data_IF_389031792803
#
_entry.id   IF_389031792803
#
_cell.length_a   1.000
_cell.length_b   1.000
_cell.length_c   1.000
_cell.angle_alpha   90.00
_cell.angle_beta   90.00
_cell.angle_gamma   90.00
#
_symmetry.space_group_name_H-M   'P 1'
#
loop_
_entity.id
_entity.type
_entity.pdbx_description
1 polymer ?
#
# COMPACT_ATOMS: atom_id res chain seq x y z
N UNK A 1 -0.44 -3.86 -29.49
CA UNK A 1 1.02 -4.27 -29.02
C UNK A 1 0.67 -4.16 -27.25
N UNK A 2 0.79 -5.47 -26.70
CA UNK A 2 0.22 -5.57 -25.28
C UNK A 2 1.79 -4.85 -24.61
N UNK A 3 1.48 -3.78 -23.74
CA UNK A 3 2.54 -3.27 -22.97
C UNK A 3 3.13 -4.38 -22.14
N UNK A 4 4.81 -4.02 -21.84
CA UNK A 4 5.62 -4.94 -21.00
C UNK A 4 5.21 -4.91 -19.58
N UNK A 5 4.46 -3.22 -19.59
CA UNK A 5 3.45 -3.48 -17.67
C UNK A 5 2.69 -3.92 -17.36
N UNK A 6 1.89 -4.62 -19.16
CA UNK A 6 0.28 -5.35 -18.60
C UNK A 6 0.90 -6.73 -18.44
N UNK A 7 1.91 -7.15 -19.21
CA UNK A 7 2.57 -8.43 -18.86
C UNK A 7 2.94 -9.06 -17.78
N UNK A 8 3.99 -7.96 -16.65
CA UNK A 8 4.13 -7.80 -15.38
C UNK A 8 3.29 -7.92 -14.41
N UNK A 9 2.19 -7.01 -14.87
CA UNK A 9 1.40 -6.95 -13.58
C UNK A 9 0.16 -8.24 -13.49
N UNK A 10 0.03 -9.01 -14.97
CA UNK A 10 -0.39 -9.93 -14.99
C UNK A 10 0.50 -11.27 -14.34
N UNK A 11 1.73 -11.44 -14.59
CA UNK A 11 2.50 -12.23 -14.01
C UNK A 11 2.87 -12.40 -12.36
N UNK A 12 2.37 -11.08 -12.08
CA UNK A 12 2.78 -10.55 -10.68
C UNK A 12 1.65 -11.05 -10.19
N UNK A 13 0.27 -11.58 -10.12
CA UNK A 13 -0.76 -12.21 -9.91
C UNK A 13 -0.64 -13.60 -9.59
N UNK A 14 0.25 -14.04 -10.79
CA UNK A 14 0.30 -15.62 -10.63
C UNK A 14 1.39 -16.20 -10.48
N UNK A 15 2.24 -15.31 -10.19
CA UNK A 15 3.69 -15.97 -9.32
C UNK A 15 3.44 -16.05 -7.79
N UNK A 16 4.27 -16.70 -7.20
CA UNK A 16 4.67 -16.79 -6.13
C UNK A 16 5.61 -15.86 -5.87
N UNK A 17 5.15 -15.06 -4.34
CA UNK A 17 6.37 -13.75 -4.26
C UNK A 17 7.71 -14.20 -4.58
N UNK A 18 7.81 -15.98 -3.85
CA UNK A 18 9.54 -16.08 -3.93
C UNK A 18 10.03 -15.93 -5.57
N UNK A 19 9.04 -16.37 -6.71
CA UNK A 19 9.11 -16.36 -8.33
C UNK A 19 9.54 -14.64 -8.71
N UNK A 20 8.34 -13.92 -7.88
CA UNK A 20 8.38 -12.14 -8.37
C UNK A 20 9.99 -11.86 -7.50
N UNK A 21 10.22 -11.99 -6.88
CA UNK A 21 12.17 -11.29 -6.31
C UNK A 21 12.81 -12.25 -7.44
N UNK A 22 12.67 -13.24 -7.23
CA UNK A 22 14.03 -14.17 -8.56
C UNK A 22 13.82 -13.66 -9.92
N UNK A 23 12.80 -12.99 -10.38
CA UNK A 23 12.42 -12.50 -11.86
C UNK A 23 12.84 -10.91 -11.96
N UNK A 24 12.78 -10.48 -10.34
CA UNK A 24 12.82 -9.20 -9.99
C UNK A 24 11.74 -8.43 -10.37
N UNK A 25 10.45 -8.84 -10.23
CA UNK A 25 9.24 -8.52 -10.19
C UNK A 25 8.75 -7.98 -9.12
N UNK A 26 9.48 -8.23 -7.83
CA UNK A 26 9.52 -7.56 -6.47
C UNK A 26 10.46 -7.32 -5.97
N UNK A 27 10.71 -6.19 -4.66
CA UNK A 27 11.45 -5.66 -4.08
C UNK A 27 12.35 -6.99 -3.05
N UNK A 28 13.69 -7.35 -3.12
CA UNK A 28 13.77 -8.37 -2.23
C UNK A 28 14.01 -8.17 -0.83
N UNK A 29 13.72 -6.90 -0.26
CA UNK A 29 13.93 -6.75 1.10
C UNK A 29 12.24 -6.15 1.79
N UNK A 30 11.60 -5.71 0.52
CA UNK A 30 10.10 -5.87 0.76
C UNK A 30 9.47 -7.02 1.22
N UNK A 31 9.63 -7.75 0.11
CA UNK A 31 9.37 -8.98 -0.09
C UNK A 31 9.00 -9.91 1.10
N UNK A 32 10.19 -9.86 1.65
CA UNK A 32 10.28 -10.75 2.53
C UNK A 32 9.37 -10.43 3.89
N UNK A 33 9.32 -8.96 4.19
CA UNK A 33 8.39 -8.42 4.94
C UNK A 33 6.78 -8.55 4.71
N UNK A 34 6.42 -8.41 3.05
CA UNK A 34 4.94 -8.52 2.66
C UNK A 34 5.06 -10.20 3.06
N UNK A 35 5.37 -11.21 2.77
CA UNK A 35 5.58 -12.71 3.04
C UNK A 35 5.10 -12.69 4.33
N UNK A 36 4.64 -12.08 5.09
CA UNK A 36 4.36 -12.28 6.95
C UNK A 36 3.35 -11.61 6.93
N UNK A 37 2.41 -10.73 5.98
CA UNK A 37 1.31 -10.10 5.89
C UNK A 37 -0.08 -10.99 5.68
N UNK A 38 -1.13 -11.03 5.90
CA UNK A 38 -2.43 -11.89 5.76
C UNK A 38 -3.44 -11.30 6.17
N UNK A 39 -4.30 -11.31 5.46
CA UNK A 39 -5.79 -10.77 5.98
C UNK A 39 -6.27 -9.50 5.14
N UNK A 40 -6.63 -8.60 5.83
CA UNK A 40 -7.24 -7.40 5.32
C UNK A 40 -6.33 -6.54 5.86
N UNK A 41 -5.54 -5.24 4.81
CA UNK A 41 -4.94 -4.00 5.06
C UNK A 41 -5.15 -2.80 4.60
N UNK A 42 -4.36 -1.87 5.12
CA UNK A 42 -4.57 -0.73 4.53
C UNK A 42 -3.10 -0.45 4.18
N UNK A 43 -2.97 0.26 2.68
CA UNK A 43 -1.47 0.83 2.42
C UNK A 43 -1.59 2.24 2.19
N UNK A 44 -1.04 2.93 2.66
CA UNK A 44 -1.10 4.74 2.81
C UNK A 44 -0.02 4.75 1.88
N UNK A 45 -0.22 5.69 0.65
CA UNK A 45 0.70 6.07 -0.28
C UNK A 45 1.48 5.08 -1.35
N UNK A 46 0.38 4.54 -1.40
CA UNK A 46 0.66 3.30 -2.64
C UNK A 46 1.21 3.71 -4.54
N UNK A 47 -0.16 4.39 -4.61
CA UNK A 47 0.33 5.59 -5.92
C UNK A 47 -0.08 4.56 -7.03
N UNK A 48 0.91 4.37 -7.43
CA UNK A 48 0.98 3.61 -9.27
C UNK A 48 2.27 2.30 -8.52
N UNK A 49 2.38 2.00 -6.96
CA UNK A 49 3.25 1.25 -7.28
C UNK A 49 2.97 0.81 -5.45
N UNK A 50 1.57 0.07 -5.61
CA UNK A 50 1.38 -0.55 -4.68
C UNK A 50 1.93 -1.89 -4.12
N UNK A 51 2.05 -2.49 -2.55
CA UNK A 51 2.75 -3.60 -2.84
C UNK A 51 2.26 -4.91 -3.28
N UNK A 52 3.07 -5.62 -3.47
CA UNK A 52 3.40 -7.07 -4.28
C UNK A 52 3.08 -8.13 -2.56
N UNK A 53 1.62 -8.27 -2.59
CA UNK A 53 1.39 -9.11 -1.98
C UNK A 53 0.69 -10.31 -1.83
N UNK A 54 0.39 -11.73 -0.95
CA UNK A 54 -0.57 -13.21 -1.13
C UNK A 54 -1.37 -12.77 -1.72
N UNK A 55 -2.45 -13.85 -2.39
CA UNK A 55 -3.64 -13.48 -2.69
C UNK A 55 -4.48 -13.98 -1.49
N UNK A 56 -4.15 -14.11 -0.54
CA UNK A 56 -4.66 -14.05 1.23
C UNK A 56 -4.94 -12.70 1.54
N UNK A 57 -4.23 -11.68 0.83
CA UNK A 57 -4.42 -10.71 1.31
C UNK A 57 -5.45 -9.81 0.49
N UNK A 58 -6.02 -8.47 1.05
CA UNK A 58 -6.97 -7.29 0.81
C UNK A 58 -6.42 -6.56 1.35
N UNK A 59 -6.53 -5.21 0.35
CA UNK A 59 -6.13 -4.16 0.81
C UNK A 59 -7.31 -2.90 0.49
N UNK A 60 -7.12 -1.72 1.42
CA UNK A 60 -7.82 -0.48 1.20
C UNK A 60 -6.72 0.66 0.93
N UNK A 61 -6.79 1.35 0.14
CA UNK A 61 -5.82 2.17 -0.01
C UNK A 61 -5.96 3.93 0.60
N UNK A 62 -4.91 4.62 0.65
CA UNK A 62 -5.03 5.66 1.69
C UNK A 62 -3.72 6.68 0.94
N UNK A 63 -4.77 7.83 0.32
CA UNK A 63 -3.46 8.64 -0.13
C UNK A 63 -3.71 9.77 -0.14
N UNK A 64 -3.43 11.32 -0.27
CA UNK A 64 -3.46 12.42 0.48
C UNK A 64 -4.69 13.20 -0.94
N UNK A 65 -4.31 12.36 -2.46
CA UNK A 65 -4.85 12.71 -3.20
C UNK A 65 -5.39 11.49 -4.17
N UNK A 66 -6.96 11.88 -4.78
CA UNK A 66 -7.40 10.64 -5.57
C UNK A 66 -6.86 10.55 -6.56
N UNK A 67 -7.10 9.39 -7.57
CA UNK A 67 -7.01 8.73 -8.92
C UNK A 67 -6.76 10.03 -10.05
N UNK A 68 -7.49 11.11 -10.13
CA UNK A 68 -8.06 12.12 -11.19
C UNK A 68 -6.70 13.28 -10.40
N UNK A 69 -6.53 13.84 -9.58
CA UNK A 69 -6.05 13.93 -9.25
C UNK A 69 -4.21 14.09 -9.55
N UNK A 70 -4.34 12.65 -9.18
CA UNK A 70 -2.56 11.56 -9.65
C UNK A 70 -2.54 12.13 -11.09
N UNK A 71 -3.70 11.50 -11.85
CA UNK A 71 -3.13 11.64 -13.27
C UNK A 71 -2.71 12.98 -13.79
N UNK A 72 -3.43 14.13 -12.75
CA UNK A 72 -2.58 15.16 -12.85
C UNK A 72 -1.94 16.26 -12.77
N UNK A 73 -1.19 15.13 -11.89
CA UNK A 73 -0.37 15.88 -11.17
C UNK A 73 0.98 14.86 -11.63
N UNK A 74 0.67 14.09 -11.90
CA UNK A 74 1.83 12.85 -12.51
C UNK A 74 1.35 11.84 -13.97
N UNK A 75 1.19 13.24 -15.25
CA UNK A 75 1.20 12.67 -15.78
C UNK A 75 2.02 11.46 -17.07
N UNK A 76 2.88 11.21 -16.26
CA UNK A 76 3.73 10.30 -16.70
C UNK A 76 3.52 8.92 -16.21
N UNK A 77 2.52 8.93 -15.24
CA UNK A 77 2.50 7.85 -14.82
C UNK A 77 1.47 7.35 -15.66
N UNK A 78 1.14 5.84 -16.02
CA UNK A 78 -0.38 4.92 -16.82
C UNK A 78 -1.02 4.97 -15.32
N UNK A 79 -2.67 5.94 -16.16
CA UNK A 79 -3.70 5.65 -15.39
C UNK A 79 -3.94 4.02 -15.13
N UNK A 80 -3.80 3.52 -15.29
CA UNK A 80 -4.45 1.84 -14.93
C UNK A 80 -3.11 1.23 -13.86
N UNK A 81 -1.78 2.03 -13.63
CA UNK A 81 -1.05 1.62 -12.73
C UNK A 81 -1.39 1.64 -11.51
N UNK A 82 -1.90 2.89 -11.44
CA UNK A 82 -2.67 3.76 -10.12
C UNK A 82 -3.63 3.17 -9.27
N UNK A 83 -3.49 3.58 -8.14
CA UNK A 83 -4.85 2.42 -7.56
C UNK A 83 -6.03 3.31 -7.43
N UNK A 84 -7.29 2.66 -6.65
CA UNK A 84 -8.36 3.62 -6.44
C UNK A 84 -8.25 3.72 -5.13
N UNK A 85 -8.52 4.81 -4.62
CA UNK A 85 -7.97 5.41 -3.07
C UNK A 85 -9.59 5.08 -2.53
N UNK A 86 -9.52 4.62 -1.28
CA UNK A 86 -10.86 4.63 -0.94
C UNK A 86 -10.79 5.49 0.22
N UNK A 87 -9.71 6.27 0.82
CA UNK A 87 -9.53 7.28 1.78
C UNK A 87 -9.02 8.37 1.28
N UNK A 88 -9.21 9.43 0.99
CA UNK A 88 -8.42 10.84 1.20
C UNK A 88 -7.95 11.48 2.05
N UNK A 89 -6.42 11.33 2.81
CA UNK A 89 -6.10 11.67 4.11
C UNK A 89 -5.23 12.53 4.07
N UNK A 90 -5.11 13.18 4.75
CA UNK A 90 -3.70 14.38 4.89
C UNK A 90 -3.42 14.21 6.26
N UNK A 91 -2.62 13.39 6.20
CA UNK A 91 -1.38 13.04 7.69
C UNK A 91 -1.76 13.73 8.37
N UNK A 92 -0.87 15.66 8.34
CA UNK A 92 -0.42 16.65 8.89
C UNK A 92 -1.70 17.13 9.58
N UNK A 93 -2.83 16.96 8.81
CA UNK A 93 -4.28 17.42 9.10
C UNK A 93 -5.05 17.25 9.82
N UNK A 94 -5.25 15.75 9.33
CA UNK A 94 -6.28 14.95 9.44
C UNK A 94 -6.32 13.65 10.58
N UNK A 95 -4.63 13.51 10.03
CA UNK A 95 -4.00 12.21 10.56
C UNK A 95 -4.85 10.71 9.66
N UNK A 96 -5.32 10.11 9.87
CA UNK A 96 -6.02 8.96 10.65
C UNK A 96 -7.65 8.37 10.80
N UNK A 97 -8.20 10.00 11.32
CA UNK A 97 -9.18 9.72 11.93
C UNK A 97 -10.50 9.09 11.67
N UNK A 98 -10.75 9.17 10.29
CA UNK A 98 -11.46 9.05 9.40
C UNK A 98 -11.49 7.09 9.45
N UNK A 99 -10.05 6.59 9.82
CA UNK A 99 -10.65 5.18 10.04
C UNK A 99 -10.85 5.00 11.46
N UNK A 100 -11.23 3.66 11.33
CA UNK A 100 -11.84 3.04 12.84
C UNK A 100 -10.72 2.06 13.15
N UNK A 101 -11.24 2.42 14.49
CA UNK A 101 -10.10 1.35 15.90
C UNK A 101 -9.69 0.06 15.46
N UNK A 102 -8.74 -0.68 15.53
CA UNK A 102 -8.43 -1.97 15.47
C UNK A 102 -9.18 -2.89 14.11
N UNK A 103 -9.22 -2.15 12.42
CA UNK A 103 -9.67 -2.40 11.95
C UNK A 103 -9.22 -3.48 11.15
N UNK A 104 -7.91 -3.15 10.92
CA UNK A 104 -6.92 -3.62 9.66
C UNK A 104 -5.74 -4.96 10.74
N UNK A 105 -5.65 -5.76 10.02
CA UNK A 105 -4.82 -6.60 10.28
C UNK A 105 -3.14 -6.83 9.74
N UNK A 106 -3.69 -5.27 9.31
CA UNK A 106 -1.64 -4.62 9.00
C UNK A 106 -1.97 -3.37 8.35
N UNK A 107 -0.56 -2.65 8.37
CA UNK A 107 -0.81 -1.42 7.83
C UNK A 107 0.34 -1.99 6.67
N UNK A 108 0.43 -1.11 5.53
CA UNK A 108 1.93 -0.39 4.85
C UNK A 108 1.88 0.95 4.88
N UNK A 109 3.12 1.18 4.99
CA UNK A 109 3.20 2.65 4.06
C UNK A 109 4.87 2.69 4.02
N UNK A 110 5.39 3.25 2.56
CA UNK A 110 6.53 3.00 2.25
C UNK A 110 6.78 4.61 1.48
N UNK A 111 7.87 5.34 2.46
CA UNK A 111 8.55 6.41 1.93
C UNK A 111 7.51 7.41 1.77
N UNK A 112 6.74 7.55 3.03
CA UNK A 112 5.30 8.48 3.82
C UNK A 112 5.77 9.09 5.17
N UNK A 113 6.10 8.13 5.86
CA UNK A 113 6.62 8.54 7.08
C UNK A 113 7.82 9.50 7.02
N UNK A 114 8.45 9.76 6.36
CA UNK A 114 9.93 10.53 5.99
C UNK A 114 9.30 11.96 5.70
N UNK A 115 8.24 12.40 5.17
CA UNK A 115 7.54 13.56 4.72
C UNK A 115 6.46 14.39 5.86
N UNK A 116 6.14 13.46 6.64
CA UNK A 116 5.22 14.14 7.52
C UNK A 116 5.23 14.48 8.86
N UNK A 117 4.63 15.89 9.33
CA UNK A 117 5.50 16.87 10.47
C UNK A 117 5.83 16.39 11.31
N UNK A 118 4.62 15.57 11.76
CA UNK A 118 4.76 14.82 13.24
C UNK A 118 4.56 12.98 13.43
N UNK A 119 5.61 12.33 13.00
CA UNK A 119 6.35 11.09 12.82
C UNK A 119 5.49 9.94 13.96
N UNK A 120 5.33 10.68 15.41
CA UNK A 120 5.45 10.37 16.21
C UNK A 120 3.58 9.97 16.62
N UNK A 121 3.25 10.93 15.89
CA UNK A 121 1.85 11.17 16.28
C UNK A 121 1.04 10.14 14.90
N UNK A 122 1.64 9.90 13.79
CA UNK A 122 1.21 9.05 12.87
C UNK A 122 1.28 7.47 13.23
N UNK A 123 2.17 7.59 13.55
CA UNK A 123 2.57 5.94 14.68
C UNK A 123 1.73 5.61 15.46
N UNK A 124 1.39 6.18 16.75
CA UNK A 124 0.38 6.11 17.41
C UNK A 124 -0.93 5.92 16.82
N UNK A 125 -1.53 6.59 15.84
CA UNK A 125 -2.58 6.58 14.91
C UNK A 125 -2.54 5.05 14.30
N UNK A 126 -1.45 4.55 13.68
CA UNK A 126 -1.30 3.72 13.02
C UNK A 126 -1.56 2.06 14.17
N UNK A 127 -0.75 2.16 14.76
CA UNK A 127 -1.00 1.35 16.23
C UNK A 127 -2.93 1.58 16.65
N UNK A 128 -3.67 2.44 16.51
CA UNK A 128 -5.01 2.59 16.43
C UNK A 128 -5.54 2.04 15.76
N UNK A 129 -5.03 1.89 14.46
CA UNK A 129 -5.88 1.17 13.20
C UNK A 129 -5.68 -0.51 13.33
N UNK A 130 -4.55 -0.65 14.04
CA UNK A 130 -4.53 -2.11 13.57
C UNK A 130 -5.09 -2.60 14.70
N UNK A 131 -5.37 -3.90 14.88
CA UNK A 131 -5.65 -5.09 14.98
C UNK A 131 -4.76 -5.59 16.11
N UNK A 132 -4.98 -5.63 17.66
CA UNK A 132 -4.13 -5.66 18.57
C UNK A 132 -3.78 -7.53 18.51
N UNK A 133 -2.50 -7.80 18.04
CA UNK A 133 -2.24 -9.33 18.11
C UNK A 133 -2.12 -9.43 19.43
N UNK A 134 -2.76 -10.68 19.51
CA UNK A 134 -2.56 -11.52 20.88
C UNK A 134 -1.82 -12.58 21.17
N UNK A 135 -0.63 -12.35 21.17
CA UNK A 135 0.08 -13.44 21.00
C UNK A 135 -0.16 -14.73 22.75
N UNK A 136 -1.15 -15.98 22.15
CA UNK A 136 -0.80 -16.88 23.13
C UNK A 136 0.35 -17.55 24.03
#
# INVERSE_FOLDING_TARGET
>A
MISTEFIKNHLRKILSIRLRVKLGLALRHRAKGYAHLNGFGLEIGALHNPAQLKNSCTVEYADAINKSEAMHIFPEVNPKDLVDVQYIIDLDKTGLMALKNTHYDFVIMNHVIEHVANPIDVLAELFRVVKKVVML
#
